data_IF_252796554969
#
_entry.id   IF_252796554969
#
_cell.length_a   1.000
_cell.length_b   1.000
_cell.length_c   1.000
_cell.angle_alpha   90.00
_cell.angle_beta   90.00
_cell.angle_gamma   90.00
#
_symmetry.space_group_name_H-M   'P 1'
#
loop_
_entity.id
_entity.type
_entity.pdbx_description
1 polymer ?
#
# COMPACT_ATOMS: atom_id res chain seq x y z
N UNK A 1 17.33 15.61 1.06
CA UNK A 1 16.66 17.13 1.03
C UNK A 1 15.66 16.52 -0.13
N UNK A 2 14.73 16.00 0.38
CA UNK A 2 13.72 16.04 -0.02
C UNK A 2 13.28 17.13 -0.78
N UNK A 3 12.89 17.63 -2.04
CA UNK A 3 12.48 19.04 -2.42
C UNK A 3 11.07 18.76 -2.13
N UNK A 4 10.79 20.27 -1.46
CA UNK A 4 8.95 20.20 -1.14
C UNK A 4 8.57 20.98 -2.74
N UNK A 5 8.00 20.04 -3.57
CA UNK A 5 7.27 20.57 -4.54
C UNK A 5 5.79 21.18 -4.41
N UNK A 6 5.93 22.53 -4.87
CA UNK A 6 4.60 23.52 -4.87
C UNK A 6 3.41 23.06 -5.40
N UNK A 7 2.42 22.14 -4.99
CA UNK A 7 1.52 22.11 -6.03
C UNK A 7 -0.50 22.52 -6.16
N UNK A 8 -0.49 22.84 -6.72
CA UNK A 8 -2.34 23.02 -6.37
C UNK A 8 -2.84 21.76 -7.27
N UNK A 9 -3.96 21.67 -6.74
CA UNK A 9 -4.56 20.44 -6.69
C UNK A 9 -5.86 20.54 -7.98
N UNK A 10 -5.37 19.68 -8.62
CA UNK A 10 -6.32 19.87 -10.15
C UNK A 10 -7.78 19.34 -10.01
N UNK A 11 -8.27 18.86 -8.95
CA UNK A 11 -9.78 18.29 -8.65
C UNK A 11 -9.59 18.23 -7.64
N UNK A 12 -10.79 17.62 -6.75
CA UNK A 12 -11.33 17.47 -5.53
C UNK A 12 -10.47 15.81 -5.04
N UNK A 13 -10.41 15.61 -4.03
CA UNK A 13 -9.79 14.03 -4.01
C UNK A 13 -10.35 14.08 -2.45
N UNK A 14 -10.02 12.46 -1.72
CA UNK A 14 -10.19 12.20 -0.72
C UNK A 14 -8.58 12.44 -0.11
N UNK A 15 -8.56 12.56 1.29
CA UNK A 15 -7.46 12.89 1.89
C UNK A 15 -7.85 12.07 3.23
N UNK A 16 -6.39 11.81 3.85
CA UNK A 16 -6.89 11.31 5.20
C UNK A 16 -5.87 12.18 5.96
N UNK A 17 -6.20 12.85 7.17
CA UNK A 17 -5.37 13.70 8.33
C UNK A 17 -4.60 13.24 8.51
N UNK A 18 -3.17 12.93 8.76
CA UNK A 18 -1.88 12.95 9.62
C UNK A 18 -2.10 13.41 11.30
N UNK A 19 -2.32 13.16 12.12
CA UNK A 19 -1.92 11.88 12.79
C UNK A 19 -3.08 11.21 13.22
N UNK A 20 -4.57 11.74 12.75
CA UNK A 20 -6.22 11.12 13.60
C UNK A 20 -6.63 10.35 12.69
N UNK A 21 -6.08 9.98 11.53
CA UNK A 21 -6.93 9.13 10.55
C UNK A 21 -7.58 9.70 9.62
N UNK A 22 -8.57 10.43 10.44
CA UNK A 22 -9.81 11.33 9.31
C UNK A 22 -10.18 11.47 8.28
N UNK A 23 -10.52 10.55 7.67
CA UNK A 23 -11.20 11.23 6.15
C UNK A 23 -11.80 12.28 5.98
N UNK A 24 -11.16 13.16 4.71
CA UNK A 24 -11.86 14.30 4.52
C UNK A 24 -11.44 14.46 3.17
N UNK A 25 -12.51 15.27 2.39
CA UNK A 25 -12.41 15.27 0.92
C UNK A 25 -11.30 17.45 1.02
N UNK A 26 -10.58 17.37 0.27
CA UNK A 26 -10.03 18.49 -0.41
C UNK A 26 -10.39 19.36 -1.26
N UNK A 27 -10.68 20.45 -1.63
CA UNK A 27 -11.15 20.59 -2.74
C UNK A 27 -10.21 21.43 -3.71
N UNK A 28 -10.62 21.45 -5.04
CA UNK A 28 -10.06 21.95 -6.39
C UNK A 28 -9.25 23.27 -6.21
N UNK A 29 -8.38 23.18 -6.69
CA UNK A 29 -7.04 24.63 -6.36
C UNK A 29 -7.04 25.08 -4.64
N UNK A 30 -7.21 24.16 -4.49
CA UNK A 30 -5.67 24.00 -3.08
C UNK A 30 -4.71 24.11 -2.82
N UNK A 31 -3.81 25.11 -2.67
CA UNK A 31 -2.62 24.75 -2.32
C UNK A 31 -1.80 24.19 -1.47
N UNK A 32 -0.91 22.87 -1.96
CA UNK A 32 -0.26 22.15 -1.19
C UNK A 32 1.22 21.78 -0.98
N UNK A 33 1.37 21.55 -0.31
CA UNK A 33 3.14 21.41 -0.50
C UNK A 33 3.43 20.22 0.13
N UNK A 34 3.59 19.33 -1.36
CA UNK A 34 4.44 17.96 -0.90
C UNK A 34 5.53 17.54 -0.60
N UNK A 35 5.40 17.38 0.51
CA UNK A 35 6.23 16.47 1.87
C UNK A 35 6.99 15.13 1.50
N UNK A 36 6.52 14.61 1.46
CA UNK A 36 6.64 13.24 0.80
C UNK A 36 6.07 11.75 -0.27
N UNK A 37 6.48 11.77 -0.86
CA UNK A 37 5.82 10.29 -1.67
C UNK A 37 6.35 9.01 -1.64
N UNK A 38 5.52 8.40 -1.24
CA UNK A 38 5.93 6.83 -0.95
C UNK A 38 4.96 5.91 -0.91
N UNK A 39 5.33 5.01 -2.19
CA UNK A 39 4.17 3.54 -2.06
C UNK A 39 3.28 3.91 -3.11
N UNK A 40 3.20 5.19 -3.87
CA UNK A 40 2.53 5.91 -4.66
C UNK A 40 1.02 6.42 -3.58
N UNK A 41 1.33 6.39 -2.20
CA UNK A 41 0.85 7.82 -1.40
C UNK A 41 1.52 9.11 -1.41
N UNK A 42 1.22 9.98 -1.47
CA UNK A 42 1.29 11.62 -1.19
C UNK A 42 0.85 12.40 -0.17
N UNK A 43 2.29 12.40 0.61
CA UNK A 43 2.18 13.29 1.89
C UNK A 43 2.23 14.45 1.71
N UNK A 44 1.18 15.76 1.62
CA UNK A 44 0.72 17.17 1.03
C UNK A 44 0.75 17.72 2.67
N UNK A 45 1.26 18.79 2.92
CA UNK A 45 0.74 19.99 3.59
C UNK A 45 0.32 21.15 3.37
N UNK A 46 -0.75 21.48 3.69
CA UNK A 46 -1.93 22.45 3.36
C UNK A 46 -1.60 23.42 4.71
N UNK A 47 -2.66 24.34 4.75
CA UNK A 47 -2.93 25.52 6.00
C UNK A 47 -3.65 24.82 6.82
N UNK A 48 -4.23 24.02 6.66
CA UNK A 48 -4.87 23.28 7.62
C UNK A 48 -4.34 21.75 8.42
N UNK A 49 -3.10 21.58 7.91
CA UNK A 49 -2.53 20.12 8.75
C UNK A 49 -1.68 19.63 7.63
N UNK A 50 -1.43 18.16 7.83
CA UNK A 50 -0.90 17.11 7.42
C UNK A 50 -1.80 16.13 7.05
N UNK A 51 -1.84 15.62 5.34
CA UNK A 51 -2.73 15.01 4.87
C UNK A 51 -2.28 14.28 4.02
N UNK A 52 -2.82 12.65 4.05
CA UNK A 52 -2.05 11.83 2.75
C UNK A 52 -3.47 11.87 2.24
N UNK A 53 -2.38 11.44 0.91
CA UNK A 53 -3.35 11.57 -0.60
C UNK A 53 -3.29 9.96 -0.71
N UNK A 54 -3.77 9.17 -1.26
CA UNK A 54 -3.70 8.00 -2.40
C UNK A 54 -3.07 7.83 -3.57
N UNK A 55 -2.69 6.61 -4.30
CA UNK A 55 -2.04 6.97 -5.38
C UNK A 55 -3.10 6.70 -6.08
N UNK A 56 -4.49 6.55 -6.56
CA UNK A 56 -5.44 6.47 -7.01
C UNK A 56 -5.83 7.71 -6.99
N UNK A 57 -5.74 8.70 -6.06
CA UNK A 57 -5.52 10.46 -6.31
C UNK A 57 -4.32 11.35 -6.83
N UNK A 58 -3.24 10.27 -7.36
CA UNK A 58 -2.13 10.92 -7.21
C UNK A 58 -2.41 12.07 -8.64
N UNK A 59 -3.39 12.15 -9.73
CA UNK A 59 -3.99 13.07 -10.95
C UNK A 59 -4.52 14.34 -10.38
N UNK A 60 -4.89 14.54 -8.85
CA UNK A 60 -5.29 15.75 -8.18
C UNK A 60 -4.24 16.42 -8.24
N UNK A 61 -2.68 15.77 -7.60
CA UNK A 61 -1.66 16.56 -8.13
C UNK A 61 -0.78 16.39 -9.29
N UNK A 62 -2.00 16.53 -9.95
CA UNK A 62 -1.14 16.27 -11.56
C UNK A 62 0.18 15.55 -11.78
N UNK A 63 0.00 14.71 -10.84
CA UNK A 63 0.71 13.49 -11.68
C UNK A 63 -0.20 12.42 -12.43
N UNK A 64 0.79 11.23 -13.26
CA UNK A 64 0.15 10.55 -13.61
C UNK A 64 -0.25 9.24 -12.66
N UNK A 65 -1.89 9.19 -12.47
CA UNK A 65 -2.04 7.97 -12.21
C UNK A 65 -1.61 6.57 -12.24
N UNK A 66 -0.69 5.75 -11.22
CA UNK A 66 -0.10 4.44 -11.91
C UNK A 66 -1.20 3.67 -12.30
N UNK A 67 -1.40 3.06 -13.46
CA UNK A 67 -2.06 2.20 -13.78
C UNK A 67 -2.66 1.21 -12.96
N UNK A 68 -1.65 0.51 -12.12
CA UNK A 68 -2.15 -0.04 -10.62
C UNK A 68 -2.64 0.57 -9.65
N UNK A 69 -3.13 1.86 -9.45
CA UNK A 69 -4.26 2.67 -9.02
C UNK A 69 -5.29 3.35 -9.36
N UNK A 70 -5.06 3.03 -10.85
CA UNK A 70 -6.76 3.08 -11.37
C UNK A 70 -7.61 2.49 -10.82
N UNK A 71 -8.99 2.11 -10.49
CA UNK A 71 -10.24 1.66 -10.39
C UNK A 71 -10.88 0.72 -11.95
N UNK A 72 -10.40 -0.02 -12.26
CA UNK A 72 -10.88 -1.04 -13.47
C UNK A 72 -12.28 -1.09 -13.54
N UNK A 73 -13.31 -0.35 -13.88
CA UNK A 73 -14.71 -0.99 -14.65
C UNK A 73 -14.78 -2.08 -15.79
N UNK A 74 -14.12 -2.98 -15.37
CA UNK A 74 -14.05 -4.18 -15.78
C UNK A 74 -13.82 -5.60 -15.10
N UNK A 75 -15.45 -6.12 -14.91
CA UNK A 75 -15.87 -7.38 -13.95
C UNK A 75 -14.32 -8.51 -13.93
N UNK A 76 -13.63 -8.25 -14.94
CA UNK A 76 -12.79 -9.38 -14.41
C UNK A 76 -11.80 -9.68 -13.39
N UNK A 77 -11.99 -10.51 -12.21
CA UNK A 77 -11.62 -11.14 -10.75
C UNK A 77 -10.19 -10.47 -11.53
N UNK A 78 -9.13 -10.43 -10.21
CA UNK A 78 -7.88 -9.88 -9.86
C UNK A 78 -6.94 -11.43 -10.09
N UNK A 79 -5.99 -11.15 -11.03
CA UNK A 79 -4.55 -12.27 -11.19
C UNK A 79 -4.10 -12.29 -10.04
N UNK A 80 -3.12 -12.81 -10.02
CA UNK A 80 -2.34 -13.18 -9.00
C UNK A 80 -0.85 -11.98 -9.12
N UNK A 81 -0.63 -11.67 -10.28
CA UNK A 81 0.35 -10.69 -10.38
C UNK A 81 -0.32 -9.67 -9.77
N UNK A 82 -1.32 -9.02 -9.89
CA UNK A 82 -2.03 -7.84 -9.56
C UNK A 82 -1.75 -7.72 -7.64
N UNK A 83 -2.82 -9.25 -7.54
CA UNK A 83 -2.74 -8.81 -5.97
C UNK A 83 -1.12 -9.00 -5.68
N UNK A 84 0.07 -9.54 -6.11
CA UNK A 84 1.40 -9.15 -5.74
C UNK A 84 1.84 -8.04 -5.81
N UNK A 85 1.76 -6.90 -7.15
CA UNK A 85 2.03 -5.60 -7.06
C UNK A 85 1.08 -4.77 -6.33
N UNK A 86 -0.06 -5.29 -5.72
CA UNK A 86 -0.83 -4.57 -4.41
C UNK A 86 0.13 -4.90 -3.56
N UNK A 87 0.35 -5.79 -3.23
CA UNK A 87 0.67 -5.85 -1.57
C UNK A 87 2.80 -5.37 -1.79
N UNK A 88 3.53 -4.65 -3.05
CA UNK A 88 4.27 -4.00 -3.07
C UNK A 88 4.18 -2.65 -2.18
N UNK A 89 2.38 -1.95 -2.31
CA UNK A 89 2.08 -0.97 -1.88
C UNK A 89 2.15 -1.28 -0.20
N UNK A 90 2.24 -1.66 0.27
CA UNK A 90 2.21 -2.07 1.40
C UNK A 90 4.03 -2.04 1.97
N UNK A 91 4.51 -0.64 2.51
CA UNK A 91 5.77 -0.47 3.81
C UNK A 91 5.64 -1.22 4.93
N UNK A 92 6.58 -1.45 5.41
CA UNK A 92 7.10 -1.78 6.96
C UNK A 92 7.32 -0.18 7.41
N UNK A 93 6.91 0.23 8.63
CA UNK A 93 6.62 1.63 8.91
C UNK A 93 8.16 1.98 9.62
N UNK A 94 8.76 0.93 10.18
CA UNK A 94 10.01 0.70 10.72
C UNK A 94 11.38 0.85 9.79
N UNK A 95 11.07 0.32 8.59
CA UNK A 95 11.97 -0.50 7.51
C UNK A 95 11.29 0.39 5.85
N UNK A 96 12.25 1.84 5.25
CA UNK A 96 11.38 1.98 4.48
C UNK A 96 11.37 1.28 3.06
N UNK A 97 10.84 0.10 2.79
CA UNK A 97 10.68 -1.24 2.00
C UNK A 97 9.58 -1.69 2.38
N UNK A 98 9.06 -2.15 1.37
CA UNK A 98 8.12 -2.98 1.05
C UNK A 98 7.86 -4.43 1.46
N UNK A 99 6.36 -5.04 2.02
CA UNK A 99 6.53 -6.49 2.51
C UNK A 99 7.26 -7.37 1.91
N UNK A 100 7.26 -7.29 0.07
CA UNK A 100 7.33 -8.51 -0.81
C UNK A 100 8.91 -8.17 -0.99
N UNK A 101 9.47 -6.79 -1.19
CA UNK A 101 10.94 -6.88 -1.20
C UNK A 101 11.99 -6.84 0.20
N UNK A 102 11.26 -6.56 1.00
CA UNK A 102 11.57 -7.46 2.77
C UNK A 102 11.95 -8.90 2.41
N UNK A 103 10.71 -9.56 1.49
CA UNK A 103 10.37 -11.20 1.87
C UNK A 103 9.92 -12.08 2.93
N UNK A 104 8.85 -10.90 3.30
CA UNK A 104 7.90 -11.15 4.43
C UNK A 104 7.07 -12.05 3.93
N UNK A 105 6.26 -11.81 2.53
CA UNK A 105 5.64 -13.01 2.13
C UNK A 105 5.93 -13.79 1.93
N UNK A 106 5.18 -15.02 2.50
CA UNK A 106 5.99 -16.46 2.49
C UNK A 106 5.27 -17.48 1.25
N UNK A 107 3.99 -17.08 1.09
CA UNK A 107 2.80 -17.97 1.11
C UNK A 107 1.44 -17.09 0.53
N UNK A 108 1.33 -17.40 -1.10
CA UNK A 108 -0.13 -16.72 -1.16
C UNK A 108 -0.77 -17.65 -2.18
N UNK A 109 -2.09 -17.98 -1.71
CA UNK A 109 -3.05 -18.39 -2.56
C UNK A 109 -4.21 -17.95 -2.73
N UNK A 110 -4.50 -17.94 -4.12
CA UNK A 110 -5.49 -17.34 -4.38
C UNK A 110 -7.29 -18.41 -4.79
N UNK A 111 -8.13 -18.76 -4.12
CA UNK A 111 -8.80 -19.56 -4.15
C UNK A 111 -10.36 -19.14 -4.66
N UNK A 112 -11.16 -19.84 -5.41
CA UNK A 112 -12.18 -19.48 -5.76
C UNK A 112 -13.48 -19.80 -4.35
N UNK A 113 -14.46 -18.94 -4.44
CA UNK A 113 -15.22 -19.34 -3.28
C UNK A 113 -16.22 -19.68 -3.81
N UNK A 114 -16.98 -21.20 -2.50
CA UNK A 114 -17.26 -22.17 -2.79
C UNK A 114 -18.91 -22.00 -3.79
N UNK A 115 -19.60 -20.48 -3.49
CA UNK A 115 -20.58 -19.89 -4.31
C UNK A 115 -20.24 -20.08 -5.86
N UNK A 116 -19.04 -19.91 -5.74
CA UNK A 116 -18.91 -19.68 -7.35
C UNK A 116 -18.89 -18.68 -7.89
N UNK A 117 -19.36 -16.94 -6.78
CA UNK A 117 -19.28 -15.52 -6.61
C UNK A 117 -18.15 -15.24 -6.26
N UNK A 118 -16.63 -15.12 -6.91
CA UNK A 118 -15.74 -14.22 -5.68
C UNK A 118 -14.68 -14.99 -5.40
N UNK A 119 -13.37 -14.24 -4.95
CA UNK A 119 -12.68 -14.87 -4.69
C UNK A 119 -12.04 -14.68 -3.37
N UNK A 120 -11.10 -15.71 -2.57
CA UNK A 120 -10.88 -15.48 -1.22
C UNK A 120 -9.12 -15.82 -1.49
N UNK A 121 -8.49 -14.58 -1.34
CA UNK A 121 -6.94 -14.62 -0.96
C UNK A 121 -6.72 -15.28 0.63
N UNK A 122 -5.65 -15.89 0.58
CA UNK A 122 -4.99 -16.29 1.65
C UNK A 122 -3.12 -16.27 1.89
N UNK A 123 -3.10 -14.76 2.26
CA UNK A 123 -1.41 -14.58 2.85
C UNK A 123 -0.91 -15.20 3.68
N UNK A 124 -0.10 -15.91 3.59
CA UNK A 124 1.22 -16.37 4.94
C UNK A 124 2.21 -15.76 4.88
N UNK A 125 2.48 -14.56 6.16
CA UNK A 125 3.63 -13.53 5.98
C UNK A 125 4.05 -13.56 7.23
N UNK A 126 5.46 -13.79 7.48
CA UNK A 126 6.12 -13.13 8.60
C UNK A 126 6.70 -11.70 9.20
N UNK A 127 7.31 -11.78 10.56
CA UNK A 127 7.65 -10.25 10.61
C UNK A 127 8.94 -10.48 10.81
N UNK A 128 9.89 -9.38 11.00
CA UNK A 128 11.19 -8.98 11.07
C UNK A 128 11.88 -9.46 12.73
N UNK A 129 10.62 -9.28 13.43
CA UNK A 129 11.46 -9.31 14.69
C UNK A 129 9.67 -9.95 15.22
N UNK A 130 9.71 -11.13 16.27
CA UNK A 130 8.69 -11.85 17.32
C UNK A 130 8.22 -10.57 18.58
N UNK A 131 7.13 -10.23 17.96
CA UNK A 131 6.36 -9.42 19.23
C UNK A 131 6.35 -7.86 18.83
N UNK A 132 7.16 -7.63 17.12
CA UNK A 132 6.40 -6.44 16.96
C UNK A 132 5.62 -5.74 17.19
N UNK A 133 5.10 -4.82 17.90
CA UNK A 133 3.28 -4.14 17.91
C UNK A 133 2.92 -3.73 16.50
N UNK A 134 3.87 -3.61 15.76
CA UNK A 134 3.06 -2.87 14.09
C UNK A 134 2.79 -4.13 13.36
N UNK A 135 3.34 -5.37 13.81
CA UNK A 135 2.87 -6.55 12.76
C UNK A 135 1.13 -6.90 12.61
N UNK A 136 0.54 -6.68 13.37
CA UNK A 136 -1.11 -6.58 13.23
C UNK A 136 -1.29 -5.49 12.48
N UNK A 137 -0.98 -3.74 12.21
CA UNK A 137 -1.20 -3.09 11.17
C UNK A 137 -0.75 -3.55 9.98
N UNK A 138 0.63 -4.06 9.96
CA UNK A 138 0.83 -4.11 8.27
C UNK A 138 0.10 -5.46 8.13
N UNK A 139 -0.18 -6.73 8.93
CA UNK A 139 -1.25 -7.33 8.24
C UNK A 139 -2.39 -7.00 7.63
N UNK A 140 -2.92 -6.28 8.46
CA UNK A 140 -4.60 -5.78 8.17
C UNK A 140 -4.31 -4.27 6.93
N UNK A 141 -3.19 -3.71 6.64
CA UNK A 141 -2.98 -2.50 5.62
C UNK A 141 -2.95 -3.73 4.53
N UNK A 142 -2.17 -4.92 4.47
CA UNK A 142 -2.05 -6.17 3.56
C UNK A 142 -3.53 -6.47 3.07
N UNK A 143 -4.29 -7.02 4.33
CA UNK A 143 -5.40 -7.52 4.08
C UNK A 143 -6.59 -6.44 2.99
N UNK A 144 -6.27 -5.08 3.77
CA UNK A 144 -7.04 -4.10 2.73
C UNK A 144 -6.95 -4.22 1.94
N UNK A 145 -5.54 -3.84 1.38
CA UNK A 145 -5.40 -3.90 -0.26
C UNK A 145 -5.33 -5.12 -0.83
N UNK A 146 -5.25 -5.89 -0.39
CA UNK A 146 -6.04 -7.52 -1.45
C UNK A 146 -7.61 -7.10 -1.22
N UNK A 147 -8.67 -6.95 -0.46
CA UNK A 147 -10.24 -6.59 -0.40
C UNK A 147 -9.94 -5.28 -1.75
N UNK A 148 -9.12 -4.87 -1.67
CA UNK A 148 -9.94 -3.33 -2.65
C UNK A 148 -9.55 -3.86 -4.09
N UNK A 149 -9.00 -4.92 -4.16
CA UNK A 149 -8.85 -5.54 -5.49
C UNK A 149 -10.44 -5.86 -6.40
N UNK A 150 -10.21 -6.03 -7.30
CA UNK A 150 -11.30 -5.94 -7.72
C UNK A 150 -11.91 -8.15 -7.88
N UNK A 151 -12.83 -8.26 -7.60
CA UNK A 151 -13.15 -9.94 -7.35
C UNK A 151 -12.62 -10.61 -6.51
N UNK A 152 -12.05 -9.74 -5.55
CA UNK A 152 -11.40 -10.35 -4.23
C UNK A 152 -12.79 -10.11 -3.10
N UNK A 153 -13.29 -11.10 -2.62
CA UNK A 153 -14.54 -10.95 -1.68
C UNK A 153 -14.28 -11.17 -0.13
N UNK A 154 -13.43 -12.25 -0.20
CA UNK A 154 -12.61 -12.33 1.14
C UNK A 154 -11.00 -12.63 1.09
N UNK A 155 -9.99 -11.84 2.78
CA UNK A 155 -8.81 -11.81 2.34
C UNK A 155 -8.65 -12.33 3.35
N UNK A 156 -7.33 -12.79 3.83
CA UNK A 156 -7.20 -13.19 5.29
C UNK A 156 -4.83 -13.57 5.08
N UNK A 157 -4.76 -13.17 6.37
CA UNK A 157 -3.23 -13.14 6.41
C UNK A 157 -3.34 -13.64 7.25
N UNK A 158 -2.50 -14.45 7.40
CA UNK A 158 -1.76 -15.40 8.52
C UNK A 158 -0.26 -15.10 8.92
N UNK A 159 -0.12 -14.58 10.17
CA UNK A 159 1.31 -14.24 10.13
C UNK A 159 1.41 -15.96 11.22
N UNK A 160 3.05 -16.04 10.40
CA UNK A 160 3.40 -17.48 10.54
C UNK A 160 5.05 -16.93 11.01
N UNK A 161 5.64 -17.85 12.22
CA UNK A 161 7.01 -17.24 12.70
C UNK A 161 8.10 -18.51 12.22
N UNK A 162 7.38 -19.66 11.65
CA UNK A 162 8.34 -20.59 10.99
C UNK A 162 8.32 -20.62 9.35
N UNK A 163 9.13 -20.61 8.63
CA UNK A 163 10.74 -20.53 9.37
C UNK A 163 11.17 -19.30 9.68
N UNK A 164 12.17 -18.90 10.70
CA UNK A 164 12.24 -17.19 10.93
C UNK A 164 12.62 -16.60 9.88
N UNK A 165 12.27 -15.25 9.93
CA UNK A 165 12.91 -14.13 9.11
C UNK A 165 14.15 -14.17 9.03
N UNK A 166 14.89 -13.96 7.94
CA UNK A 166 16.41 -13.66 8.09
C UNK A 166 17.13 -12.50 6.55
N UNK A 167 17.53 -11.61 6.82
CA UNK A 167 17.74 -10.35 5.68
C UNK A 167 18.57 -11.07 4.49
N UNK A 168 18.62 -12.58 4.22
CA UNK A 168 19.17 -13.02 2.77
C UNK A 168 17.45 -13.38 2.27
N UNK A 169 16.40 -13.62 3.00
CA UNK A 169 15.22 -13.23 2.10
C UNK A 169 14.54 -12.03 1.65
N UNK A 170 16.01 -10.81 1.92
CA UNK A 170 15.55 -9.33 1.03
C UNK A 170 15.71 -9.42 -0.36
N UNK A 171 15.06 -9.10 -1.34
CA UNK A 171 14.84 -9.18 -2.97
C UNK A 171 16.27 -7.90 -2.75
N UNK A 172 16.84 -8.75 -4.17
CA UNK A 172 18.00 -7.63 -4.81
C UNK A 172 17.14 -6.11 -4.93
N UNK A 173 16.06 -5.56 -5.26
CA UNK A 173 15.44 -4.07 -5.32
C UNK A 173 15.80 -3.45 -3.95
N UNK A 174 15.00 -4.57 -2.59
CA UNK A 174 14.68 -3.82 -1.58
C UNK A 174 16.35 -3.88 -0.70
N UNK A 175 17.31 -4.97 -1.17
CA UNK A 175 18.94 -4.52 -0.80
C UNK A 175 19.20 -3.03 -0.34
N UNK A 176 18.96 -3.03 -2.61
CA UNK A 176 19.46 -1.58 -3.22
C UNK A 176 18.99 -0.40 -2.57
N UNK A 177 17.35 -0.58 -1.98
CA UNK A 177 16.87 0.41 -1.42
C UNK A 177 17.50 0.60 0.44
N UNK A 178 18.32 -0.68 0.67
CA UNK A 178 19.06 -0.46 2.01
C UNK A 178 20.35 -0.08 2.18
N UNK A 179 20.88 -0.05 0.85
CA UNK A 179 22.50 0.48 0.36
C UNK A 179 23.20 -0.84 1.29
N UNK A 180 22.72 -2.05 0.96
CA UNK A 180 23.32 -3.48 1.73
C UNK A 180 23.89 -3.74 0.21
N UNK A 181 23.30 -3.55 -1.16
CA UNK A 181 24.04 -4.09 -1.85
C UNK A 181 25.28 -3.22 -3.22
#
# INVERSE_FOLDING_TARGET
>A
MQEIQFVRLTRECDVVQIPSGQKMTMGANTPVDITQSLGGAYTVRSPQGLFRIDAGDADALGFEVPESARPRETGEPATEQEVWESLKQVYDPEIPVNIVDLGLVYDLVIDELPDGEGRRVQMKMTLTAPGCGMGPAIAADAQNRMLALPGIDDASVEVVWDPPWHQSMITEEGKKILGIA
#
